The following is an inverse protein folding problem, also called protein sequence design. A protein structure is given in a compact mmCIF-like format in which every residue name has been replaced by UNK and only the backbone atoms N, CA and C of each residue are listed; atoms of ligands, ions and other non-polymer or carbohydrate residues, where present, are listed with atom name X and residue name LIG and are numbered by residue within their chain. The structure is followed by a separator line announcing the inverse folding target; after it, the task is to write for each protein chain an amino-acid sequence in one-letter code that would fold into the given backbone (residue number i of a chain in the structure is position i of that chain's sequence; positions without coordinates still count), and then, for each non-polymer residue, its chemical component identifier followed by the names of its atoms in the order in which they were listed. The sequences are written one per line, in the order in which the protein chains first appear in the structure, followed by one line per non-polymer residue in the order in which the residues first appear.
data_IF_281711982703
#
_entry.id   IF_281711982703
#
_cell.length_a   1.000
_cell.length_b   1.000
_cell.length_c   1.000
_cell.angle_alpha   90.00
_cell.angle_beta   90.00
_cell.angle_gamma   90.00
#
_symmetry.space_group_name_H-M   'P 1'
#
loop_
_entity.id
_entity.type
_entity.pdbx_description
1 polymer ?
#
# COMPACT_ATOMS: atom_id res chain seq x y z
N UNK A 1 65.43 -38.37 -9.76
CA UNK A 1 64.39 -39.07 -9.92
C UNK A 1 64.50 -39.93 -10.09
N UNK A 2 64.55 -41.24 -9.59
CA UNK A 2 65.07 -42.70 -9.83
C UNK A 2 64.46 -43.93 -9.13
N UNK A 3 63.23 -43.03 -8.55
CA UNK A 3 62.71 -44.71 -7.19
C UNK A 3 61.19 -44.61 -7.60
N UNK A 4 60.54 -45.95 -7.36
CA UNK A 4 59.31 -46.50 -7.98
C UNK A 4 58.15 -45.69 -6.75
N UNK A 5 59.02 -45.64 -5.04
CA UNK A 5 57.92 -44.93 -4.43
C UNK A 5 57.69 -43.66 -5.03
N UNK A 6 58.19 -42.52 -5.16
CA UNK A 6 58.28 -41.28 -5.43
C UNK A 6 57.30 -41.02 -6.82
N UNK A 7 57.03 -41.88 -7.72
CA UNK A 7 56.43 -42.26 -8.74
C UNK A 7 54.98 -42.07 -8.00
N UNK A 8 54.64 -43.31 -7.59
CA UNK A 8 53.57 -43.39 -6.85
C UNK A 8 53.19 -42.67 -5.88
N UNK A 9 54.21 -41.83 -5.03
CA UNK A 9 53.43 -40.85 -3.98
C UNK A 9 53.03 -39.60 -5.02
N UNK A 10 53.79 -39.06 -6.52
CA UNK A 10 53.29 -37.99 -7.43
C UNK A 10 52.05 -38.22 -7.77
N UNK A 11 51.55 -40.28 -8.44
CA UNK A 11 50.11 -40.07 -9.22
C UNK A 11 49.50 -40.08 -7.99
N UNK A 12 49.13 -40.37 -6.80
CA UNK A 12 48.04 -40.10 -5.54
C UNK A 12 47.90 -38.71 -5.62
N UNK A 13 48.86 -37.74 -5.28
CA UNK A 13 48.87 -36.40 -5.16
C UNK A 13 48.40 -36.02 -5.99
N UNK A 14 48.57 -35.90 -7.38
CA UNK A 14 48.01 -35.38 -8.15
C UNK A 14 46.26 -36.06 -8.48
N UNK A 15 45.78 -37.10 -8.16
CA UNK A 15 45.03 -37.89 -8.22
C UNK A 15 43.64 -37.44 -7.03
N UNK A 16 44.31 -37.10 -5.88
CA UNK A 16 44.19 -36.38 -4.55
C UNK A 16 43.14 -34.72 -5.15
N UNK A 17 43.93 -34.26 -5.61
CA UNK A 17 44.43 -33.14 -5.82
C UNK A 17 42.64 -32.56 -6.91
N UNK A 18 43.03 -33.70 -7.93
CA UNK A 18 41.90 -33.38 -9.55
C UNK A 18 40.46 -34.14 -8.77
N UNK A 19 40.60 -34.80 -7.48
CA UNK A 19 39.43 -35.37 -6.57
C UNK A 19 38.49 -34.00 -5.90
N UNK A 20 39.18 -33.62 -4.76
CA UNK A 20 39.36 -32.35 -4.42
C UNK A 20 38.80 -31.11 -5.20
N UNK A 21 39.85 -30.98 -6.22
CA UNK A 21 38.88 -29.69 -6.86
C UNK A 21 37.49 -29.71 -7.94
N UNK A 22 37.55 -31.12 -8.42
CA UNK A 22 36.05 -31.29 -8.73
C UNK A 22 35.00 -31.55 -7.75
N UNK A 23 34.78 -31.32 -6.84
CA UNK A 23 34.46 -31.92 -5.62
C UNK A 23 34.47 -30.72 -5.40
N UNK A 24 34.95 -29.71 -5.26
CA UNK A 24 34.98 -28.21 -4.33
C UNK A 24 34.59 -27.34 -5.53
N UNK A 25 34.83 -27.93 -6.73
CA UNK A 25 33.58 -26.95 -7.53
C UNK A 25 32.33 -27.24 -7.95
N UNK A 26 32.00 -28.47 -7.47
CA UNK A 26 30.38 -29.14 -7.30
C UNK A 26 29.64 -28.56 -6.45
N UNK A 27 30.54 -28.38 -4.70
CA UNK A 27 29.96 -27.81 -3.90
C UNK A 27 30.19 -26.01 -3.94
N UNK A 28 30.80 -25.13 -4.44
CA UNK A 28 30.77 -24.16 -4.53
C UNK A 28 29.23 -23.56 -5.55
N UNK A 29 29.43 -24.79 -6.74
CA UNK A 29 28.34 -24.61 -7.31
C UNK A 29 26.94 -24.76 -7.19
N UNK A 30 26.73 -25.73 -6.33
CA UNK A 30 25.14 -25.88 -5.52
C UNK A 30 25.01 -25.42 -4.44
N UNK A 31 26.13 -24.72 -3.82
CA UNK A 31 25.73 -24.15 -2.48
C UNK A 31 25.35 -22.60 -2.90
N UNK A 32 26.07 -22.19 -3.84
CA UNK A 32 25.65 -20.92 -4.50
C UNK A 32 24.74 -20.84 -4.83
N UNK A 33 24.37 -22.03 -5.75
CA UNK A 33 22.84 -21.57 -6.87
C UNK A 33 21.84 -21.42 -5.16
N UNK A 34 21.67 -22.83 -4.23
CA UNK A 34 21.06 -23.18 -3.01
C UNK A 34 20.97 -21.78 -2.33
N UNK A 35 21.67 -21.17 -2.04
CA UNK A 35 21.85 -20.23 -0.98
C UNK A 35 21.57 -18.99 -1.95
N UNK A 36 21.31 -18.31 -3.22
CA UNK A 36 20.74 -17.18 -3.91
C UNK A 36 19.06 -17.91 -4.24
N UNK A 37 18.72 -19.35 -4.21
CA UNK A 37 17.15 -19.25 -4.53
C UNK A 37 16.82 -19.28 -3.08
N UNK A 38 17.23 -19.91 -1.57
CA UNK A 38 16.76 -19.62 -0.62
C UNK A 38 16.40 -17.98 -0.25
N UNK A 39 17.83 -17.28 -0.86
CA UNK A 39 17.30 -15.73 -0.75
C UNK A 39 15.87 -15.01 -1.69
N UNK A 40 15.80 -15.71 -2.75
CA UNK A 40 15.04 -15.16 -3.73
C UNK A 40 13.80 -15.32 -3.27
N UNK A 41 13.28 -16.98 -2.87
CA UNK A 41 12.16 -17.74 -2.26
C UNK A 41 11.78 -16.20 -0.70
N UNK A 42 12.96 -16.11 0.02
CA UNK A 42 12.42 -15.62 1.34
C UNK A 42 12.29 -14.04 1.16
N UNK A 43 13.03 -13.42 -0.20
CA UNK A 43 12.42 -12.29 -0.45
C UNK A 43 10.89 -11.73 -0.89
N UNK A 44 10.98 -13.14 -1.76
CA UNK A 44 9.35 -13.46 -2.06
C UNK A 44 8.16 -13.28 -1.17
N UNK A 45 8.78 -14.32 -0.16
CA UNK A 45 7.49 -13.71 1.40
C UNK A 45 7.44 -12.44 1.97
N UNK A 46 8.77 -12.02 2.28
CA UNK A 46 9.09 -10.43 2.42
C UNK A 46 8.03 -9.81 1.71
N UNK A 47 8.19 -9.93 0.47
CA UNK A 47 7.41 -9.14 -0.59
C UNK A 47 5.55 -8.92 -0.25
N UNK A 48 5.65 -10.69 0.08
CA UNK A 48 3.64 -11.09 0.20
C UNK A 48 3.67 -10.34 1.72
N UNK A 49 4.22 -10.68 2.73
CA UNK A 49 4.25 -9.87 3.67
C UNK A 49 4.06 -8.41 3.92
N UNK A 50 4.64 -7.42 3.25
CA UNK A 50 4.44 -6.12 3.09
C UNK A 50 3.19 -5.96 2.09
N UNK A 51 2.50 -6.40 1.16
CA UNK A 51 1.43 -6.93 0.78
C UNK A 51 0.33 -6.52 1.69
N UNK A 52 0.71 -7.97 2.21
CA UNK A 52 -0.55 -7.93 3.18
C UNK A 52 -0.94 -7.12 4.44
N UNK A 53 0.45 -6.22 4.63
CA UNK A 53 0.88 -4.97 5.67
C UNK A 53 -0.31 -4.07 5.22
N UNK A 54 0.44 -3.37 3.78
CA UNK A 54 -0.43 -2.55 3.16
C UNK A 54 -1.46 -2.44 2.88
N UNK A 55 -1.77 -3.63 2.15
CA UNK A 55 -3.60 -3.82 2.57
C UNK A 55 -4.58 -3.38 3.57
N UNK A 56 -4.16 -4.13 4.98
CA UNK A 56 -4.60 -4.41 6.15
C UNK A 56 -4.50 -2.37 6.53
N UNK A 57 -3.47 -2.23 5.94
CA UNK A 57 -3.49 -0.78 6.53
C UNK A 57 -4.45 -0.07 5.93
N UNK A 58 -4.49 0.42 4.55
CA UNK A 58 -5.23 0.51 3.36
C UNK A 58 -6.67 0.57 3.77
N UNK A 59 -7.28 -0.81 3.75
CA UNK A 59 -8.47 -1.10 4.87
C UNK A 59 -8.46 -0.15 5.79
N UNK A 60 -8.07 -0.48 6.50
CA UNK A 60 -8.00 0.58 8.03
C UNK A 60 -8.37 1.83 8.14
N UNK A 61 -7.64 2.23 7.21
CA UNK A 61 -8.51 3.72 6.79
C UNK A 61 -9.67 4.26 6.03
N UNK A 62 -9.69 3.02 5.07
CA UNK A 62 -10.85 3.30 4.74
C UNK A 62 -12.41 3.19 5.42
N UNK A 63 -12.37 2.14 6.24
CA UNK A 63 -13.13 1.86 7.33
C UNK A 63 -12.94 2.74 8.49
N UNK A 64 -11.69 3.24 8.90
CA UNK A 64 -12.14 4.89 9.67
C UNK A 64 -12.86 5.94 8.78
N UNK A 65 -12.56 6.01 7.01
CA UNK A 65 -13.13 7.16 6.82
C UNK A 65 -15.01 6.84 6.47
N UNK A 66 -15.05 5.41 6.74
CA UNK A 66 -16.50 5.43 6.68
C UNK A 66 -17.22 5.28 8.16
N UNK A 67 -16.62 4.91 8.79
CA UNK A 67 -17.05 5.04 10.65
C UNK A 67 -17.78 6.55 10.48
N UNK A 68 -16.57 7.76 9.87
CA UNK A 68 -16.47 9.09 9.79
C UNK A 68 -17.58 9.78 8.88
N UNK A 69 -17.81 9.10 8.07
CA UNK A 69 -18.93 8.92 6.88
C UNK A 69 -20.11 8.89 7.39
N UNK A 70 -20.51 7.52 8.20
CA UNK A 70 -21.21 7.40 8.78
C UNK A 70 -22.04 8.35 10.26
N UNK A 71 -21.82 9.47 10.43
CA UNK A 71 -22.20 10.28 11.60
C UNK A 71 -23.56 11.00 10.93
N UNK A 72 -24.62 10.62 11.77
CA UNK A 72 -26.06 11.11 11.73
C UNK A 72 -25.86 12.83 10.98
N UNK A 73 -25.24 13.53 11.52
CA UNK A 73 -25.16 14.55 11.62
C UNK A 73 -24.80 15.90 9.99
N UNK A 74 -23.45 14.68 9.51
CA UNK A 74 -23.04 14.27 8.00
C UNK A 74 -24.52 14.33 6.79
N UNK A 75 -25.73 13.21 7.28
CA UNK A 75 -26.59 13.32 6.38
C UNK A 75 -27.50 14.02 5.74
N UNK A 76 -27.90 15.77 7.16
CA UNK A 76 -28.44 16.55 6.98
C UNK A 76 -27.77 17.50 5.48
N UNK A 77 -26.33 17.07 4.94
CA UNK A 77 -25.96 18.29 3.73
C UNK A 77 -26.40 19.41 3.76
N UNK A 78 -26.09 20.16 5.20
CA UNK A 78 -25.97 21.22 5.92
C UNK A 78 -24.71 21.59 5.92
N UNK A 79 -24.01 22.28 5.64
CA UNK A 79 -22.72 22.57 5.41
C UNK A 79 -22.61 23.03 7.05
N UNK A 80 -23.27 24.01 7.25
CA UNK A 80 -23.25 24.58 9.06
C UNK A 80 -23.04 23.51 10.24
N UNK A 81 -23.65 22.55 9.54
CA UNK A 81 -23.47 21.07 10.90
C UNK A 81 -22.48 19.96 10.37
N UNK A 82 -22.58 19.81 9.31
CA UNK A 82 -21.23 19.27 8.75
C UNK A 82 -19.49 19.30 9.40
N UNK A 83 -19.37 20.89 8.87
CA UNK A 83 -17.75 21.61 9.43
C UNK A 83 -17.75 21.12 10.68
N UNK A 84 -18.42 21.42 11.41
CA UNK A 84 -17.86 21.26 12.99
C UNK A 84 -17.55 19.43 13.12
N UNK A 85 -18.28 18.16 12.68
CA UNK A 85 -18.02 17.34 12.65
C UNK A 85 -17.16 17.01 11.68
N UNK A 86 -16.72 16.93 10.70
CA UNK A 86 -15.68 17.00 10.17
C UNK A 86 -14.09 17.48 11.02
N UNK A 87 -13.99 19.31 11.42
CA UNK A 87 -12.93 19.32 12.42
C UNK A 87 -13.21 18.62 13.35
N UNK A 88 -14.09 17.82 13.93
CA UNK A 88 -13.33 17.11 14.84
C UNK A 88 -13.52 15.90 15.00
N UNK A 89 -13.75 15.07 13.39
CA UNK A 89 -12.86 13.79 13.28
C UNK A 89 -11.62 13.36 12.72
N UNK A 90 -11.32 15.21 11.92
CA UNK A 90 -9.51 15.22 11.75
C UNK A 90 -9.07 15.29 13.02
N UNK A 91 -9.46 15.99 14.07
CA UNK A 91 -8.61 16.17 15.36
C UNK A 91 -8.33 14.70 16.20
N UNK A 92 -9.45 13.52 15.53
CA UNK A 92 -9.08 12.67 16.55
C UNK A 92 -8.73 11.04 15.61
N UNK A 93 -8.63 11.87 14.33
CA UNK A 93 -8.01 10.51 13.33
C UNK A 93 -6.51 11.24 13.16
N UNK A 94 -6.23 9.75 12.23
CA UNK A 94 -4.47 10.55 11.49
C UNK A 94 -4.97 10.92 10.50
N UNK A 95 -5.88 11.52 9.78
CA UNK A 95 -6.43 12.35 8.54
C UNK A 95 -5.74 13.91 9.34
N UNK A 96 -5.29 14.22 7.88
CA UNK A 96 -4.93 15.77 7.43
C UNK A 96 -5.58 16.37 7.32
N UNK A 97 -6.80 16.05 6.35
CA UNK A 97 -8.51 16.43 6.29
C UNK A 97 -9.15 15.32 6.01
N UNK A 98 -10.53 16.73 6.06
CA UNK A 98 -11.84 15.42 5.48
C UNK A 98 -12.81 16.46 4.42
N UNK A 99 -13.25 15.86 3.66
CA UNK A 99 -14.11 17.20 2.59
C UNK A 99 -15.33 15.95 2.03
N UNK A 100 -16.53 16.59 2.29
CA UNK A 100 -17.73 16.29 1.30
C UNK A 100 -17.93 16.63 0.10
N UNK A 101 -18.25 15.30 -0.74
CA UNK A 101 -18.45 15.94 -2.15
C UNK A 101 -19.87 15.71 -2.42
N UNK A 102 -20.10 16.74 -3.04
CA UNK A 102 -22.01 16.66 -3.54
C UNK A 102 -22.24 16.61 -4.62
N UNK A 103 -23.20 15.53 -4.44
CA UNK A 103 -23.40 14.64 -5.87
C UNK A 103 -24.00 15.70 -7.05
N UNK A 104 -24.48 16.50 -7.02
CA UNK A 104 -24.86 17.33 -8.02
C UNK A 104 -23.91 17.83 -8.92
N UNK A 105 -22.83 18.38 -8.61
CA UNK A 105 -21.75 18.62 -9.59
C UNK A 105 -20.44 18.19 -9.28
N UNK A 106 -20.16 17.76 -7.96
CA UNK A 106 -19.24 17.30 -7.39
C UNK A 106 -18.46 18.42 -6.94
N UNK A 107 -19.18 19.58 -6.20
CA UNK A 107 -18.75 20.70 -5.20
C UNK A 107 -18.52 20.06 -4.74
N UNK A 108 -16.89 20.30 -3.67
CA UNK A 108 -16.00 19.44 -2.44
C UNK A 108 -15.98 20.69 -1.39
N UNK A 109 -16.45 20.75 -0.06
CA UNK A 109 -16.48 21.47 0.30
C UNK A 109 -15.41 21.04 1.75
N UNK A 110 -14.15 21.23 2.19
CA UNK A 110 -12.92 20.80 2.83
C UNK A 110 -13.28 21.38 4.47
N UNK A 111 -12.90 20.46 5.54
CA UNK A 111 -13.17 20.92 6.72
C UNK A 111 -12.54 22.04 6.78
N UNK A 112 -11.58 22.60 6.13
CA UNK A 112 -11.23 24.84 6.57
C UNK A 112 -11.76 25.54 5.77
N UNK A 113 -13.03 24.82 5.04
CA UNK A 113 -13.94 25.89 4.55
C UNK A 113 -13.54 25.90 3.02
N UNK A 114 -12.48 25.48 2.48
CA UNK A 114 -11.68 25.53 0.92
C UNK A 114 -12.70 24.79 0.36
N UNK A 115 -13.33 25.45 -0.88
CA UNK A 115 -14.36 24.64 -1.98
C UNK A 115 -13.53 24.07 -2.99
N UNK A 116 -13.24 23.30 -3.71
CA UNK A 116 -13.27 22.34 -4.69
C UNK A 116 -14.21 21.68 -5.81
N UNK A 117 -13.74 21.33 -6.77
CA UNK A 117 -14.13 20.36 -7.65
C UNK A 117 -13.46 19.12 -7.58
N UNK A 118 -14.31 17.78 -6.79
CA UNK A 118 -13.72 16.63 -7.32
C UNK A 118 -14.24 15.32 -7.80
N UNK A 119 -15.72 15.99 -8.69
CA UNK A 119 -16.78 15.20 -9.25
C UNK A 119 -15.92 14.32 -10.58
N UNK A 120 -15.10 15.03 -11.15
CA UNK A 120 -14.40 14.40 -12.31
C UNK A 120 -13.06 13.37 -12.00
N UNK A 121 -12.71 13.12 -10.50
CA UNK A 121 -11.70 12.49 -9.88
C UNK A 121 -12.36 10.63 -10.00
N UNK A 122 -11.89 9.88 -10.63
CA UNK A 122 -11.94 8.33 -10.80
C UNK A 122 -13.00 8.02 -9.31
N UNK A 123 -11.47 8.43 -8.35
CA UNK A 123 -11.85 7.30 -7.26
C UNK A 123 -12.95 8.24 -5.86
N UNK A 124 -13.47 9.20 -6.65
CA UNK A 124 -15.00 10.08 -6.07
C UNK A 124 -15.69 9.41 -6.85
N UNK A 125 -15.81 9.34 -8.20
CA UNK A 125 -16.76 8.40 -9.03
C UNK A 125 -17.50 6.89 -8.80
N UNK A 126 -15.91 5.95 -8.40
CA UNK A 126 -16.60 4.96 -7.73
C UNK A 126 -17.16 5.14 -6.14
N UNK A 127 -16.80 6.34 -5.43
CA UNK A 127 -17.47 5.60 -4.22
C UNK A 127 -19.26 6.76 -4.35
N UNK A 128 -19.23 7.52 -5.54
CA UNK A 128 -20.79 7.26 -6.14
C UNK A 128 -21.21 6.70 -6.63
N UNK A 129 -20.62 5.44 -6.76
CA UNK A 129 -21.25 4.12 -7.23
C UNK A 129 -21.72 3.04 -6.00
N UNK A 130 -20.87 3.48 -5.09
CA UNK A 130 -21.09 2.43 -3.47
C UNK A 130 -19.66 1.97 -3.63
N UNK A 131 -19.17 2.21 -3.81
CA UNK A 131 -17.62 1.31 -3.64
C UNK A 131 -16.31 2.28 -3.48
N UNK A 132 -16.04 1.99 -1.98
CA UNK A 132 -15.04 3.34 -1.51
C UNK A 132 -13.26 2.81 -2.64
N UNK A 133 -12.80 3.56 -2.43
CA UNK A 133 -11.75 3.49 -3.61
C UNK A 133 -10.84 5.15 -2.56
N UNK A 134 -9.83 4.91 -3.84
CA UNK A 134 -8.49 5.62 -2.92
C UNK A 134 -7.79 6.04 -4.43
N UNK A 135 -7.16 7.36 -4.27
CA UNK A 135 -6.45 8.08 -5.99
C UNK A 135 -5.11 7.70 -5.80
N UNK A 136 -5.18 7.63 -6.68
CA UNK A 136 -2.82 7.68 -7.18
C UNK A 136 -2.74 8.58 -6.43
N UNK A 137 -1.18 8.75 -5.93
CA UNK A 137 -0.42 9.60 -5.27
C UNK A 137 -0.31 11.04 -6.44
N UNK A 138 -1.23 12.01 -6.31
CA UNK A 138 -1.15 13.01 -6.68
C UNK A 138 -1.47 14.31 -6.67
N UNK A 139 -0.94 15.32 -6.62
CA UNK A 139 -0.71 17.04 -6.28
C UNK A 139 -2.21 16.89 -5.93
N UNK A 140 -2.90 17.35 -4.39
CA UNK A 140 -4.06 17.77 -4.09
C UNK A 140 -4.46 18.95 -4.76
N UNK A 141 -5.83 19.16 -5.21
CA UNK A 141 -6.17 20.53 -5.14
C UNK A 141 -6.29 21.51 -3.95
N UNK A 142 -6.66 21.23 -3.15
CA UNK A 142 -6.83 21.96 -1.75
C UNK A 142 -5.71 22.72 -1.43
N UNK A 143 -4.72 21.63 -1.31
CA UNK A 143 -2.94 22.15 -0.67
C UNK A 143 -1.92 22.18 -1.50
N UNK A 144 -2.06 21.44 -3.42
CA UNK A 144 -0.75 21.79 -3.86
C UNK A 144 0.20 20.75 -2.99
N UNK A 145 -0.26 19.86 -2.60
CA UNK A 145 1.06 18.77 -1.76
C UNK A 145 0.40 17.66 -2.85
N UNK A 146 1.86 16.15 -2.42
CA UNK A 146 1.41 15.18 -2.62
C UNK A 146 1.27 14.38 -2.05
N UNK A 147 0.01 13.40 -2.09
CA UNK A 147 -1.27 13.06 -1.40
C UNK A 147 -1.77 11.72 -1.29
N UNK A 148 -2.83 11.24 -0.72
CA UNK A 148 -3.28 9.86 -1.08
C UNK A 148 -4.46 10.20 -0.66
N UNK A 149 -5.69 10.22 -1.36
CA UNK A 149 -7.26 10.54 -0.67
C UNK A 149 -7.80 9.27 -0.49
N UNK A 150 -8.72 9.06 0.62
CA UNK A 150 -9.62 7.86 0.62
C UNK A 150 -11.00 8.60 0.10
N UNK A 151 -11.83 8.03 -0.67
CA UNK A 151 -13.39 8.03 -0.94
C UNK A 151 -14.25 7.01 -0.19
N UNK A 152 -15.20 7.29 0.60
CA UNK A 152 -16.08 6.23 0.68
C UNK A 152 -17.42 6.95 0.60
N UNK A 153 -18.51 6.08 0.11
CA UNK A 153 -19.78 6.64 -0.03
C UNK A 153 -20.60 7.26 1.29
N UNK A 154 -21.20 8.13 1.67
CA UNK A 154 -22.23 8.41 2.20
C UNK A 154 -23.21 8.29 2.13
N UNK A 155 -23.91 7.13 3.01
CA UNK A 155 -25.16 6.50 2.71
C UNK A 155 -26.62 6.75 3.57
N UNK A 156 -27.37 7.24 3.23
CA UNK A 156 -29.01 7.45 3.84
C UNK A 156 -29.81 6.15 3.84
N UNK A 157 -30.57 5.68 4.83
CA UNK A 157 -31.16 4.75 4.09
C UNK A 157 -30.91 4.03 2.60
N UNK A 158 -29.85 3.37 2.46
CA UNK A 158 -29.36 2.97 1.53
C UNK A 158 -29.13 3.83 0.33
N UNK A 159 -29.17 4.93 0.45
CA UNK A 159 -29.67 5.70 -1.00
C UNK A 159 -27.81 6.71 -0.73
N UNK A 160 -27.35 6.78 -2.28
CA UNK A 160 -25.50 7.60 -1.53
C UNK A 160 -26.24 8.90 -1.67
N UNK A 161 -26.02 9.31 -0.78
CA UNK A 161 -26.38 11.23 -0.34
C UNK A 161 -25.11 12.13 -0.33
N UNK A 162 -24.18 11.44 -0.48
CA UNK A 162 -22.57 12.05 -1.33
C UNK A 162 -21.33 11.43 -0.95
N UNK A 163 -20.05 11.74 -0.78
CA UNK A 163 -19.02 11.06 -0.54
C UNK A 163 -18.41 11.94 0.52
N UNK A 164 -17.78 11.12 1.20
CA UNK A 164 -16.95 12.06 2.31
C UNK A 164 -15.04 11.09 1.59
N UNK A 165 -14.38 12.29 1.14
CA UNK A 165 -12.69 12.00 1.08
C UNK A 165 -12.22 12.62 2.06
N UNK A 166 -11.28 11.24 2.86
CA UNK A 166 -10.51 12.07 3.85
C UNK A 166 -8.65 11.81 3.28
N UNK A 167 -8.01 12.39 3.54
CA UNK A 167 -6.63 12.62 3.09
C UNK A 167 -5.98 12.29 4.18
#
# INVERSE_FOLDING_TARGET
MKSIKTKLILYFSILIIVIASTLGIIIVKTVSNTVVSDAEDTLGLLVEEGRKLVESRVENQIRMAELAAAQEGLFEMDWTIQQPILIKEVEKSDFLSMAIVYPEDGTTYDYSGIVINLGDREYVQKAFKGEPAISEISVARGTGELSMMYAVPMKKDGEIIGVLVAR
#
